data_IF_513982613546
#
_entry.id   IF_513982613546
#
_cell.length_a   1.000
_cell.length_b   1.000
_cell.length_c   1.000
_cell.angle_alpha   90.00
_cell.angle_beta   90.00
_cell.angle_gamma   90.00
#
_symmetry.space_group_name_H-M   'P 1'
#
loop_
_entity.id
_entity.type
_entity.pdbx_description
1 polymer ?
#
# COMPACT_ATOMS: atom_id res chain seq x y z
N UNK A 1 -12.38 -21.30 5.26
CA UNK A 1 -11.86 -20.59 4.23
C UNK A 1 -11.42 -19.01 4.42
N UNK A 2 -11.69 -18.52 5.32
CA UNK A 2 -11.30 -17.17 5.60
C UNK A 2 -9.84 -17.01 5.91
N UNK A 3 -9.29 -18.11 6.52
CA UNK A 3 -7.70 -17.96 6.67
C UNK A 3 -6.70 -17.87 5.73
N UNK A 4 -7.11 -18.32 4.30
CA UNK A 4 -6.24 -18.37 3.41
C UNK A 4 -6.33 -16.85 2.90
N UNK A 5 -7.75 -16.19 2.75
CA UNK A 5 -7.74 -14.86 2.19
C UNK A 5 -7.23 -13.58 3.38
N UNK A 6 -7.20 -13.86 4.87
CA UNK A 6 -6.59 -12.63 5.25
C UNK A 6 -4.67 -12.68 5.67
N UNK A 7 -4.16 -13.78 5.11
CA UNK A 7 -2.78 -14.44 4.26
C UNK A 7 -2.60 -13.42 3.15
N UNK A 8 -3.07 -13.63 2.32
CA UNK A 8 -3.13 -12.96 1.20
C UNK A 8 -3.13 -11.13 1.24
N UNK A 9 -3.87 -10.88 2.21
CA UNK A 9 -4.00 -9.73 2.55
C UNK A 9 -3.37 -8.67 3.02
N UNK A 10 -2.65 -9.51 4.26
CA UNK A 10 -1.63 -9.16 5.26
C UNK A 10 -0.39 -9.51 4.33
N UNK A 11 0.10 -10.14 3.15
CA UNK A 11 0.95 -9.88 2.29
C UNK A 11 1.13 -8.83 1.61
N UNK A 12 -0.17 -8.35 0.87
CA UNK A 12 -0.33 -6.83 0.12
C UNK A 12 0.31 -5.96 0.88
N UNK A 13 -0.25 -6.01 2.21
CA UNK A 13 -0.13 -4.78 3.22
C UNK A 13 1.21 -4.81 3.72
N UNK A 14 1.76 -5.67 3.63
CA UNK A 14 3.36 -5.84 4.10
C UNK A 14 4.45 -5.53 2.84
N UNK A 15 3.86 -6.27 1.62
CA UNK A 15 4.70 -5.78 0.26
C UNK A 15 4.39 -3.99 -0.04
N UNK A 16 3.30 -3.55 0.31
CA UNK A 16 2.92 -1.86 0.18
C UNK A 16 4.00 -1.19 1.22
N UNK A 17 3.87 -1.52 2.09
CA UNK A 17 5.08 -0.88 3.53
C UNK A 17 6.05 -1.72 3.05
N UNK A 18 7.04 -2.55 2.75
CA UNK A 18 8.30 -3.03 1.99
C UNK A 18 8.75 -1.56 1.01
N UNK A 19 8.13 -1.53 0.38
CA UNK A 19 8.12 -0.76 -1.43
C UNK A 19 8.72 0.68 -0.82
N UNK A 20 7.51 0.97 0.07
CA UNK A 20 7.20 2.25 0.57
C UNK A 20 8.64 2.58 1.50
N UNK A 21 9.24 1.57 2.59
CA UNK A 21 9.71 2.01 3.35
C UNK A 21 11.19 1.58 2.55
N UNK A 22 11.68 0.88 1.92
CA UNK A 22 12.63 0.99 0.68
C UNK A 22 12.78 2.11 -0.23
N UNK A 23 12.12 2.88 -0.24
CA UNK A 23 11.98 4.06 -0.86
C UNK A 23 12.69 5.12 -0.02
N UNK A 24 12.87 5.30 1.21
CA UNK A 24 13.48 6.31 1.86
C UNK A 24 14.42 6.93 1.36
N UNK A 25 14.33 8.52 1.06
CA UNK A 25 14.04 9.75 0.64
C UNK A 25 15.35 9.33 -0.24
N UNK A 26 15.49 8.79 -1.14
CA UNK A 26 17.04 9.26 -2.22
C UNK A 26 17.22 10.62 -1.79
N UNK A 27 18.35 11.42 -1.87
CA UNK A 27 18.66 12.37 -1.39
C UNK A 27 18.36 13.31 -2.74
N UNK A 28 17.91 14.11 -2.81
CA UNK A 28 17.77 15.55 -3.86
C UNK A 28 18.75 15.62 -4.81
N UNK A 29 18.94 14.51 -6.01
CA UNK A 29 19.62 14.45 -6.87
C UNK A 29 19.82 13.51 -7.67
N UNK A 30 19.97 12.40 -7.05
CA UNK A 30 19.99 11.15 -7.70
C UNK A 30 19.13 10.84 -9.22
N UNK A 31 19.98 11.06 -10.20
CA UNK A 31 18.86 10.77 -11.24
C UNK A 31 18.16 9.58 -11.39
N UNK A 32 18.63 8.43 -11.07
CA UNK A 32 17.80 7.42 -10.71
C UNK A 32 16.41 7.42 -9.76
N UNK A 33 16.40 8.36 -8.88
CA UNK A 33 15.33 8.55 -8.38
C UNK A 33 14.02 8.94 -9.34
N UNK A 34 14.44 10.15 -10.36
CA UNK A 34 13.53 10.64 -11.26
C UNK A 34 12.40 9.75 -11.76
N UNK A 35 13.52 8.30 -12.53
CA UNK A 35 12.58 7.35 -13.31
C UNK A 35 12.34 6.20 -12.69
N UNK A 36 12.64 5.90 -11.38
CA UNK A 36 12.11 4.71 -11.02
C UNK A 36 11.04 5.55 -10.09
N UNK A 37 11.24 6.10 -9.26
CA UNK A 37 9.96 6.99 -8.34
C UNK A 37 8.78 7.07 -8.79
N UNK A 38 8.42 7.56 -10.49
CA UNK A 38 7.10 7.11 -10.88
C UNK A 38 6.57 5.84 -11.16
N UNK A 39 7.30 4.55 -11.66
CA UNK A 39 7.41 3.40 -11.86
C UNK A 39 6.54 2.91 -10.72
N UNK A 40 7.60 2.87 -9.59
CA UNK A 40 7.28 2.73 -7.64
C UNK A 40 6.11 3.08 -7.58
N UNK A 41 5.80 4.43 -7.88
CA UNK A 41 4.27 4.88 -7.44
C UNK A 41 3.79 4.08 -7.83
N UNK A 42 3.57 4.05 -9.56
CA UNK A 42 2.54 3.20 -10.70
C UNK A 42 2.28 1.98 -9.73
N UNK A 43 3.53 1.03 -9.25
CA UNK A 43 2.86 0.19 -8.77
C UNK A 43 2.25 -0.16 -7.43
N UNK A 44 3.35 0.95 -6.19
CA UNK A 44 2.48 1.29 -5.17
C UNK A 44 0.98 1.29 -5.16
N UNK A 45 0.09 2.16 -6.55
CA UNK A 45 -0.91 2.86 -6.35
C UNK A 45 -2.14 1.79 -7.15
N UNK A 46 -1.53 0.95 -8.32
CA UNK A 46 -2.10 -0.53 -8.03
C UNK A 46 -2.23 -1.22 -7.11
N UNK A 47 -1.52 -1.38 -6.22
CA UNK A 47 -1.87 -2.53 -5.50
C UNK A 47 -2.54 -1.76 -4.15
N UNK A 48 -2.47 -0.45 -3.86
CA UNK A 48 -3.64 0.24 -3.31
C UNK A 48 -5.05 -0.18 -3.66
N UNK A 49 -5.07 0.22 -4.89
CA UNK A 49 -6.34 -0.05 -5.86
C UNK A 49 -7.07 -1.53 -5.36
N UNK A 50 -6.18 -2.38 -5.55
CA UNK A 50 -6.65 -3.50 -4.92
C UNK A 50 -6.84 -3.62 -4.36
N UNK A 51 -6.41 -3.12 -3.24
CA UNK A 51 -6.46 -3.31 -1.49
C UNK A 51 -7.82 -2.69 -1.27
N UNK A 52 -8.30 -1.34 -1.73
CA UNK A 52 -9.23 -0.67 -1.79
C UNK A 52 -10.34 -1.38 -2.26
N UNK A 53 -10.46 -2.12 -3.63
CA UNK A 53 -11.81 -2.83 -3.79
C UNK A 53 -11.94 -3.94 -3.00
N UNK A 54 -10.90 -4.68 -2.57
CA UNK A 54 -11.55 -5.27 -1.54
C UNK A 54 -12.05 -5.34 0.08
N UNK A 55 -11.41 -4.12 0.05
CA UNK A 55 -11.91 -3.76 1.36
C UNK A 55 -13.53 -3.12 1.57
N UNK A 56 -13.97 -2.86 0.11
CA UNK A 56 -15.33 -2.18 -0.05
C UNK A 56 -15.96 -3.14 0.35
N UNK A 57 -15.46 -4.57 -0.07
CA UNK A 57 -16.43 -5.89 0.18
C UNK A 57 -16.28 -6.87 0.88
N UNK A 58 -15.29 -6.64 1.71
CA UNK A 58 -14.73 -7.10 3.10
C UNK A 58 -14.23 -6.21 4.34
N UNK A 59 -15.33 -6.43 5.29
CA UNK A 59 -15.29 -5.70 6.83
C UNK A 59 -14.51 -6.05 7.34
N UNK A 60 -14.31 -7.54 7.50
CA UNK A 60 -12.80 -7.78 8.55
C UNK A 60 -11.25 -6.87 7.70
N UNK A 61 -11.06 -6.84 6.69
CA UNK A 61 -9.98 -5.81 6.20
C UNK A 61 -10.57 -4.24 6.54
N UNK A 62 -11.31 -4.16 6.62
CA UNK A 62 -11.98 -2.69 6.99
C UNK A 62 -11.57 -2.49 8.62
N UNK A 63 -11.79 -3.51 9.41
CA UNK A 63 -11.31 -3.56 10.63
C UNK A 63 -10.26 -3.51 10.75
N UNK A 64 -9.19 -4.47 10.45
CA UNK A 64 -8.02 -4.32 10.15
C UNK A 64 -7.06 -3.43 9.80
N UNK A 65 -7.79 -2.76 8.58
CA UNK A 65 -6.59 -1.42 8.04
C UNK A 65 -7.08 -0.39 9.20
N UNK A 66 -8.09 -0.95 10.49
CA UNK A 66 -7.97 0.69 11.43
C UNK A 66 -7.05 0.31 12.29
N UNK A 67 -6.52 -0.69 12.30
CA UNK A 67 -5.33 -1.04 13.51
C UNK A 67 -3.94 0.42 13.20
N UNK A 68 -3.70 0.16 14.50
CA UNK A 68 -2.63 1.11 15.12
C UNK A 68 -0.95 0.79 13.77
N UNK A 69 -1.28 -0.78 13.17
CA UNK A 69 0.16 -1.24 12.79
C UNK A 69 0.29 -0.83 11.57
N UNK A 70 -1.60 -1.06 10.67
CA UNK A 70 -1.98 -0.50 9.51
C UNK A 70 -2.10 0.87 8.89
N UNK A 71 -2.13 1.92 10.04
CA UNK A 71 -2.62 3.24 9.64
C UNK A 71 -2.39 4.34 8.88
N UNK A 72 -0.82 3.71 8.21
CA UNK A 72 -0.22 4.24 7.13
C UNK A 72 -0.53 3.96 6.07
N UNK A 73 -0.75 2.55 5.99
CA UNK A 73 -1.17 2.37 4.45
C UNK A 73 -3.07 2.37 4.37
N UNK A 74 -3.87 2.58 5.28
CA UNK A 74 -5.08 3.64 5.32
C UNK A 74 -4.92 4.82 4.75
N UNK A 75 -3.71 5.71 5.56
CA UNK A 75 -3.52 7.07 4.94
C UNK A 75 -2.92 7.06 3.21
N UNK A 76 -2.12 6.20 3.29
CA UNK A 76 -1.87 6.06 2.13
C UNK A 76 -3.07 5.45 0.61
N UNK A 77 -4.12 4.80 0.97
CA UNK A 77 -5.33 4.31 0.64
C UNK A 77 -6.24 5.63 0.09
N UNK A 78 -6.10 6.73 1.24
CA UNK A 78 -7.02 7.84 1.49
C UNK A 78 -6.52 9.19 0.53
N UNK A 79 -4.61 8.95 0.30
CA UNK A 79 -4.55 10.24 -0.35
C UNK A 79 -4.35 9.73 -1.68
N UNK A 80 -4.45 8.00 -2.31
CA UNK A 80 -4.43 8.00 -3.39
C UNK A 80 -5.97 8.09 -4.61
N UNK A 81 -7.14 8.07 -3.94
CA UNK A 81 -8.66 8.56 -3.85
C UNK A 81 -8.25 9.65 -4.56
N UNK A 82 -7.35 10.69 -3.72
CA UNK A 82 -8.01 12.16 -4.19
C UNK A 82 -7.14 12.21 -5.63
N UNK A 83 -6.52 11.80 -6.56
CA UNK A 83 -5.61 11.80 -7.43
C UNK A 83 -6.28 10.56 -8.45
#
# INVERSE_FOLDING_TARGET
MAKKYNLKLSETIAKIVEIYMKFEPLKRGDTISAYIKPAIHKEINKMLNELDFEREKNNELQELLKSEEYKEVLKMLETNKRY
#
